data_IF_653378487932
#
_entry.id   IF_653378487932
#
_cell.length_a   1.000
_cell.length_b   1.000
_cell.length_c   1.000
_cell.angle_alpha   90.00
_cell.angle_beta   90.00
_cell.angle_gamma   90.00
#
_symmetry.space_group_name_H-M   'P 1'
#
loop_
_entity.id
_entity.type
_entity.pdbx_description
1 polymer ?
#
# COMPACT_ATOMS: atom_id res chain seq x y z
N UNK A 1 41.43 -45.84 -61.29
CA UNK A 1 42.17 -44.93 -61.04
C UNK A 1 40.98 -43.47 -60.14
N UNK A 2 39.57 -43.93 -59.99
CA UNK A 2 38.62 -43.18 -59.70
C UNK A 2 37.99 -43.90 -58.27
N UNK A 3 38.63 -44.67 -57.37
CA UNK A 3 37.40 -45.31 -56.28
C UNK A 3 38.10 -44.64 -55.37
N UNK A 4 38.59 -43.78 -54.64
CA UNK A 4 39.21 -43.47 -53.58
C UNK A 4 38.84 -41.64 -52.95
N UNK A 5 38.26 -41.74 -53.80
CA UNK A 5 37.77 -40.12 -53.09
C UNK A 5 36.01 -39.76 -52.85
N UNK A 6 35.32 -40.94 -53.07
CA UNK A 6 33.97 -40.61 -52.55
C UNK A 6 33.62 -41.33 -51.25
N UNK A 7 34.78 -41.59 -50.30
CA UNK A 7 34.70 -42.28 -49.26
C UNK A 7 35.02 -41.25 -48.49
N UNK A 8 35.60 -40.42 -48.22
CA UNK A 8 36.71 -39.03 -47.46
C UNK A 8 35.13 -38.40 -47.51
N UNK A 9 34.63 -38.07 -48.33
CA UNK A 9 33.32 -36.73 -48.45
C UNK A 9 32.03 -37.18 -47.34
N UNK A 10 31.75 -38.77 -47.47
CA UNK A 10 30.65 -39.13 -46.80
C UNK A 10 31.36 -39.31 -45.18
N UNK A 11 32.42 -39.47 -44.61
CA UNK A 11 33.03 -39.19 -43.53
C UNK A 11 32.47 -37.46 -42.79
N UNK A 12 32.78 -36.60 -43.35
CA UNK A 12 32.44 -34.85 -42.94
C UNK A 12 31.38 -34.64 -43.38
N UNK A 13 30.70 -35.22 -43.80
CA UNK A 13 29.01 -34.97 -43.90
C UNK A 13 28.30 -35.38 -42.38
N UNK A 14 28.54 -36.85 -41.78
CA UNK A 14 28.61 -37.77 -40.94
C UNK A 14 28.43 -36.60 -39.42
N UNK A 15 30.00 -36.11 -39.51
CA UNK A 15 30.10 -35.41 -38.27
C UNK A 15 29.09 -33.97 -38.11
N UNK A 16 29.64 -33.40 -38.91
CA UNK A 16 28.47 -32.12 -39.46
C UNK A 16 26.77 -32.62 -38.49
N UNK A 17 26.34 -33.68 -39.31
CA UNK A 17 25.07 -34.21 -38.45
C UNK A 17 25.16 -34.75 -36.78
N UNK A 18 26.23 -34.62 -36.31
CA UNK A 18 26.33 -34.72 -34.65
C UNK A 18 25.88 -33.25 -34.00
N UNK A 19 26.98 -32.04 -34.93
CA UNK A 19 27.50 -30.91 -34.22
C UNK A 19 25.78 -30.33 -34.07
N UNK A 20 24.89 -30.04 -35.13
CA UNK A 20 24.14 -29.86 -35.54
C UNK A 20 22.58 -30.25 -34.68
N UNK A 21 22.80 -31.66 -34.04
CA UNK A 21 22.15 -32.33 -33.22
C UNK A 21 22.02 -31.96 -31.42
N UNK A 22 23.35 -31.90 -31.22
CA UNK A 22 23.87 -30.97 -30.06
C UNK A 22 23.52 -29.56 -29.73
N UNK A 23 23.62 -29.05 -31.08
CA UNK A 23 23.36 -27.63 -30.54
C UNK A 23 21.41 -27.59 -30.55
N UNK A 24 21.01 -28.23 -31.11
CA UNK A 24 19.25 -28.44 -31.21
C UNK A 24 19.18 -28.99 -29.71
N UNK A 25 19.99 -29.81 -29.71
CA UNK A 25 19.19 -30.32 -27.71
C UNK A 25 19.81 -29.22 -26.81
N UNK A 26 21.15 -28.17 -26.97
CA UNK A 26 21.01 -27.70 -26.29
C UNK A 26 20.25 -26.30 -26.46
N UNK A 27 20.04 -25.84 -27.75
CA UNK A 27 18.59 -24.71 -27.78
C UNK A 27 17.64 -25.42 -27.02
N UNK A 28 16.95 -26.64 -27.41
CA UNK A 28 16.02 -27.32 -26.73
C UNK A 28 16.21 -27.40 -25.08
N UNK A 29 16.61 -27.66 -24.76
CA UNK A 29 16.94 -27.31 -23.08
C UNK A 29 17.01 -26.05 -22.24
N UNK A 30 17.90 -25.32 -23.30
CA UNK A 30 17.98 -23.79 -22.94
C UNK A 30 16.64 -23.12 -22.82
N UNK A 31 15.69 -23.60 -23.66
CA UNK A 31 14.03 -22.96 -24.50
C UNK A 31 13.18 -23.66 -22.91
N UNK A 32 13.46 -24.75 -22.80
CA UNK A 32 12.78 -25.97 -21.97
C UNK A 32 12.83 -25.54 -20.23
N UNK A 33 13.91 -25.08 -20.36
CA UNK A 33 14.58 -24.37 -18.63
C UNK A 33 13.98 -23.19 -18.73
N UNK A 34 14.15 -22.15 -19.71
CA UNK A 34 13.57 -20.36 -20.02
C UNK A 34 11.63 -20.77 -19.68
N UNK A 35 11.40 -21.57 -20.41
CA UNK A 35 9.67 -22.13 -20.31
C UNK A 35 9.58 -22.33 -18.38
N UNK A 36 10.30 -23.28 -17.76
CA UNK A 36 9.75 -23.77 -16.77
C UNK A 36 10.33 -22.68 -15.63
N UNK A 37 11.29 -21.42 -16.05
CA UNK A 37 11.70 -20.31 -15.06
C UNK A 37 10.57 -19.35 -15.53
N UNK A 38 10.39 -19.29 -17.11
CA UNK A 38 9.08 -18.08 -17.19
C UNK A 38 7.64 -18.11 -16.41
N UNK A 39 7.27 -19.69 -16.60
CA UNK A 39 5.75 -20.13 -15.67
C UNK A 39 6.39 -19.88 -14.74
N UNK A 40 6.85 -19.47 -13.46
CA UNK A 40 7.11 -19.21 -11.90
C UNK A 40 6.21 -18.29 -11.60
N UNK A 41 5.03 -19.17 -10.53
CA UNK A 41 4.35 -18.26 -10.02
C UNK A 41 4.21 -16.38 -9.17
N UNK A 42 5.85 -17.04 -9.01
CA UNK A 42 6.05 -15.58 -8.50
C UNK A 42 6.23 -14.22 -8.80
N UNK A 43 6.26 -14.04 -9.91
CA UNK A 43 5.78 -12.93 -10.65
C UNK A 43 4.82 -12.30 -10.53
N UNK A 44 3.86 -13.05 -10.70
CA UNK A 44 2.41 -12.72 -10.45
C UNK A 44 2.25 -11.97 -9.26
N UNK A 45 2.43 -13.03 -8.51
CA UNK A 45 2.04 -11.96 -6.84
C UNK A 45 2.90 -10.67 -6.44
N UNK A 46 3.95 -11.35 -7.02
CA UNK A 46 4.83 -9.80 -6.58
C UNK A 46 4.07 -8.57 -7.74
N UNK A 47 3.75 -8.62 -8.55
CA UNK A 47 2.85 -7.78 -9.46
C UNK A 47 1.82 -7.32 -8.79
N UNK A 48 0.83 -8.21 -7.86
CA UNK A 48 0.12 -7.88 -7.19
C UNK A 48 -0.17 -7.13 -5.94
N UNK A 49 1.21 -7.44 -5.10
CA UNK A 49 1.68 -7.21 -4.04
C UNK A 49 2.29 -5.30 -4.34
N UNK A 50 2.71 -5.33 -5.32
CA UNK A 50 3.77 -3.69 -5.82
C UNK A 50 2.12 -2.93 -6.17
N UNK A 51 1.42 -3.60 -6.70
CA UNK A 51 0.01 -3.04 -7.17
C UNK A 51 -0.98 -2.43 -5.74
N UNK A 52 -0.87 -3.28 -4.90
CA UNK A 52 -1.38 -3.33 -3.82
C UNK A 52 -0.59 -2.03 -2.70
N UNK A 53 0.66 -2.14 -2.53
CA UNK A 53 1.37 -1.21 -2.29
C UNK A 53 1.15 0.00 -3.10
N UNK A 54 1.51 0.54 -4.01
CA UNK A 54 1.21 1.43 -4.88
C UNK A 54 -0.11 2.49 -4.45
N UNK A 55 -1.26 1.32 -5.09
CA UNK A 55 -2.52 1.82 -4.42
C UNK A 55 -2.99 2.50 -3.15
N UNK A 56 -1.89 2.35 -2.02
CA UNK A 56 -1.85 2.60 -0.76
C UNK A 56 -1.44 3.94 -0.90
N UNK A 57 -0.15 3.70 -1.20
CA UNK A 57 1.05 5.08 -1.15
C UNK A 57 0.03 6.38 -2.14
N UNK A 58 -0.80 5.83 -3.11
CA UNK A 58 -1.45 7.08 -3.76
C UNK A 58 -2.61 7.58 -3.10
N UNK A 59 -3.27 6.53 -2.60
CA UNK A 59 -4.30 7.19 -1.85
C UNK A 59 -3.85 8.03 -0.75
N UNK A 60 -2.74 7.48 -0.11
CA UNK A 60 -2.43 8.10 1.16
C UNK A 60 -2.00 9.57 0.84
N UNK A 61 -0.99 9.94 -0.38
CA UNK A 61 -0.75 11.04 -0.49
C UNK A 61 -1.81 11.97 -1.28
N UNK A 62 -2.77 11.33 -2.01
CA UNK A 62 -4.16 12.06 -2.31
C UNK A 62 -4.92 12.18 -0.63
N UNK A 63 -4.68 11.66 -0.13
CA UNK A 63 -5.33 12.00 0.98
C UNK A 63 -4.83 13.02 1.94
N UNK A 64 -3.42 13.49 1.99
CA UNK A 64 -2.11 14.55 2.26
C UNK A 64 -3.05 15.84 1.20
N UNK A 65 -2.73 15.94 -0.13
CA UNK A 65 -2.93 16.64 -0.60
C UNK A 65 -4.54 17.73 -0.46
N UNK A 66 -5.06 16.94 -0.40
CA UNK A 66 -6.75 17.15 -0.12
C UNK A 66 -6.80 17.22 0.78
N UNK A 67 -6.06 16.88 2.38
CA UNK A 67 -6.51 17.53 3.64
C UNK A 67 -5.48 19.14 4.01
N UNK A 68 -4.52 19.28 2.95
CA UNK A 68 -3.64 20.68 2.77
C UNK A 68 -4.64 21.69 2.22
N UNK A 69 -5.29 21.09 1.17
CA UNK A 69 -6.29 21.99 0.50
C UNK A 69 -7.53 22.37 1.77
N UNK A 70 -7.83 21.38 2.73
CA UNK A 70 -9.15 21.59 2.84
C UNK A 70 -9.00 22.36 3.99
N UNK A 71 -10.63 22.92 4.06
CA UNK A 71 -10.41 24.15 5.04
C UNK A 71 -10.82 23.91 6.53
N UNK A 72 -9.50 24.73 7.31
CA UNK A 72 -10.08 23.84 8.70
C UNK A 72 -10.48 25.17 9.47
N UNK A 73 -12.16 24.45 10.12
CA UNK A 73 -13.03 25.46 10.84
C UNK A 73 -13.09 24.77 11.96
N UNK A 74 -13.42 25.76 12.82
CA UNK A 74 -13.77 24.90 14.71
C UNK A 74 -14.95 24.49 14.31
N UNK A 75 -15.29 23.04 14.44
CA UNK A 75 -16.89 22.77 14.59
C UNK A 75 -16.91 22.04 15.67
N UNK A 76 -18.26 21.99 16.07
CA UNK A 76 -19.22 21.28 17.38
C UNK A 76 -18.68 19.44 17.22
N UNK A 77 -18.58 18.79 18.43
CA UNK A 77 -17.94 18.01 18.12
C UNK A 77 -19.37 16.73 17.55
N UNK A 78 -18.75 15.60 16.76
CA UNK A 78 -19.42 14.69 16.18
C UNK A 78 -19.81 13.74 16.88
N UNK A 79 -18.48 13.74 17.46
CA UNK A 79 -18.40 12.45 18.87
C UNK A 79 -17.98 13.14 20.07
N UNK A 80 -18.56 12.51 21.43
CA UNK A 80 -18.81 12.65 22.71
C UNK A 80 -18.22 11.32 23.64
N UNK A 81 -17.27 12.03 24.45
CA UNK A 81 -16.66 11.04 25.63
C UNK A 81 -17.39 10.96 26.72
N UNK A 82 -18.41 10.07 27.16
CA UNK A 82 -18.99 10.61 28.21
C UNK A 82 -19.07 9.20 29.02
N UNK A 83 -19.24 9.43 30.26
CA UNK A 83 -18.59 8.26 31.00
C UNK A 83 -18.41 9.15 32.34
N UNK A 84 -18.19 7.90 34.26
CA UNK A 84 -18.32 8.30 35.09
C UNK A 84 -17.13 8.69 35.63
N UNK A 85 -17.31 9.33 36.76
CA UNK A 85 -15.54 9.17 37.03
C UNK A 85 -14.61 8.42 37.46
N UNK A 86 -13.60 8.94 37.04
CA UNK A 86 -12.59 7.59 36.74
C UNK A 86 -12.51 6.27 36.42
N UNK A 87 -13.25 6.21 35.37
CA UNK A 87 -13.43 5.50 34.02
C UNK A 87 -12.18 5.20 33.19
N UNK A 88 -11.54 5.78 33.46
CA UNK A 88 -10.15 6.21 32.18
C UNK A 88 -10.54 7.03 30.97
N UNK A 89 -11.69 7.95 30.98
CA UNK A 89 -11.77 9.04 29.74
C UNK A 89 -10.54 9.55 29.24
N UNK A 90 -9.86 10.12 30.26
CA UNK A 90 -8.89 11.04 29.71
C UNK A 90 -7.95 10.13 29.23
N UNK A 91 -7.63 9.17 29.28
CA UNK A 91 -6.85 8.06 28.71
C UNK A 91 -7.12 7.28 27.17
N UNK A 92 -9.04 7.07 27.34
CA UNK A 92 -9.09 6.72 26.19
C UNK A 92 -8.84 8.29 25.11
N UNK A 93 -9.21 9.11 25.69
CA UNK A 93 -9.25 10.48 25.16
C UNK A 93 -7.31 10.50 24.08
N UNK A 94 -6.40 10.82 25.17
CA UNK A 94 -5.47 10.96 24.61
C UNK A 94 -5.01 9.75 23.52
N UNK A 95 -5.31 8.57 23.72
CA UNK A 95 -5.16 7.34 22.73
C UNK A 95 -5.83 7.73 20.97
N UNK A 96 -6.84 7.88 21.72
CA UNK A 96 -7.55 8.21 20.50
C UNK A 96 -6.82 9.77 19.73
N UNK A 97 -6.76 10.81 19.99
CA UNK A 97 -5.70 11.89 19.63
C UNK A 97 -4.21 11.14 18.56
N UNK A 98 -4.02 10.24 19.25
CA UNK A 98 -3.03 9.49 18.14
C UNK A 98 -3.30 8.97 16.77
N UNK A 99 -4.59 9.19 16.52
CA UNK A 99 -5.23 8.94 14.88
C UNK A 99 -5.53 9.84 14.39
N UNK A 100 -4.78 10.07 13.28
CA UNK A 100 -4.66 11.55 12.03
C UNK A 100 -5.87 11.89 11.80
N UNK A 101 -7.11 11.09 12.03
CA UNK A 101 -8.58 11.69 11.74
C UNK A 101 -9.52 11.78 13.00
N UNK A 102 -8.34 11.74 14.10
CA UNK A 102 -9.30 12.53 15.31
C UNK A 102 -8.57 13.65 15.43
N UNK A 103 -9.55 14.68 16.44
CA UNK A 103 -8.51 15.75 16.55
C UNK A 103 -9.93 16.24 18.18
N UNK A 104 -8.83 16.30 19.42
CA UNK A 104 -9.59 16.48 20.65
C UNK A 104 -8.94 17.75 21.23
N UNK A 105 -9.61 18.84 21.69
CA UNK A 105 -8.95 19.74 22.39
C UNK A 105 -7.51 19.29 23.78
N UNK A 106 -6.83 20.23 24.27
CA UNK A 106 -5.80 19.84 24.80
C UNK A 106 -6.75 19.59 26.45
N UNK A 107 -7.48 20.15 26.67
CA UNK A 107 -7.89 20.04 27.95
C UNK A 107 -9.92 19.15 28.16
N UNK A 108 -10.33 18.74 28.88
CA UNK A 108 -11.31 17.90 28.82
C UNK A 108 -12.18 19.81 29.13
N UNK A 109 -13.47 19.97 28.63
CA UNK A 109 -14.03 21.11 28.75
C UNK A 109 -15.82 20.80 29.34
N UNK A 110 -15.69 20.59 30.56
CA UNK A 110 -17.08 20.63 31.59
C UNK A 110 -18.45 21.18 30.79
N UNK A 111 -18.84 21.39 30.08
CA UNK A 111 -19.49 22.65 28.78
C UNK A 111 -21.06 22.13 29.34
N UNK A 112 -21.46 20.67 29.65
CA UNK A 112 -22.58 19.97 29.28
C UNK A 112 -23.11 20.29 31.10
N UNK A 113 -22.02 20.62 32.30
CA UNK A 113 -22.00 20.20 33.21
C UNK A 113 -21.97 21.74 34.50
N UNK A 114 -21.14 22.54 33.97
CA UNK A 114 -20.98 23.48 34.87
C UNK A 114 -20.98 25.36 33.64
N UNK A 115 -20.91 24.82 32.39
CA UNK A 115 -20.60 25.91 31.37
C UNK A 115 -21.62 26.34 30.42
N UNK A 116 -22.77 25.41 30.62
CA UNK A 116 -24.12 25.67 29.86
C UNK A 116 -24.38 27.06 29.33
N UNK A 117 -24.39 27.89 30.68
CA UNK A 117 -25.13 29.28 30.23
C UNK A 117 -23.88 30.06 29.02
N UNK A 118 -22.90 29.49 28.73
CA UNK A 118 -22.23 30.31 27.90
C UNK A 118 -22.68 30.09 26.77
N UNK A 119 -23.29 29.29 26.52
CA UNK A 119 -24.35 28.37 24.91
C UNK A 119 -23.02 28.27 24.28
N UNK A 120 -23.56 27.33 22.94
CA UNK A 120 -23.14 26.72 22.04
C UNK A 120 -22.03 26.86 21.85
N UNK A 121 -22.33 28.27 20.83
CA UNK A 121 -21.24 29.26 20.31
C UNK A 121 -19.72 29.42 20.55
N UNK A 122 -20.16 29.18 22.47
CA UNK A 122 -18.74 29.68 23.11
C UNK A 122 -17.87 27.95 23.00
N UNK A 123 -18.95 27.02 23.37
CA UNK A 123 -18.42 25.99 23.26
C UNK A 123 -17.84 25.62 22.28
N UNK A 124 -18.20 25.55 20.97
CA UNK A 124 -17.80 25.61 19.65
C UNK A 124 -16.32 26.17 19.34
N UNK A 125 -16.26 27.61 19.75
CA UNK A 125 -15.51 28.39 19.78
C UNK A 125 -14.07 27.62 20.57
N UNK A 126 -13.80 26.94 21.57
CA UNK A 126 -13.21 25.93 22.55
C UNK A 126 -12.44 24.97 21.64
N UNK A 127 -13.80 24.44 20.68
CA UNK A 127 -12.64 23.18 19.88
C UNK A 127 -11.82 23.55 19.10
N UNK A 128 -10.67 22.47 18.75
CA UNK A 128 -9.82 23.18 17.88
C UNK A 128 -10.12 22.49 16.40
N UNK A 129 -9.67 23.10 15.22
CA UNK A 129 -9.74 23.38 14.13
C UNK A 129 -9.60 22.30 13.51
N UNK A 130 -10.63 21.60 13.01
CA UNK A 130 -10.46 20.12 11.76
C UNK A 130 -10.66 20.61 10.61
N UNK A 131 -10.74 19.37 9.51
CA UNK A 131 -10.47 19.69 8.25
C UNK A 131 -12.98 18.60 8.37
N UNK A 132 -13.15 18.88 7.55
CA UNK A 132 -14.46 18.24 7.28
C UNK A 132 -14.08 16.43 7.29
N UNK A 133 -13.67 16.14 7.26
CA UNK A 133 -12.75 14.81 6.95
C UNK A 133 -12.44 14.23 8.64
N UNK A 134 -12.18 14.96 9.49
CA UNK A 134 -11.41 14.62 10.95
C UNK A 134 -12.72 14.49 11.48
N UNK A 135 -12.57 14.00 12.38
CA UNK A 135 -13.87 13.73 13.85
C UNK A 135 -13.22 14.57 15.05
N UNK A 136 -14.01 15.68 14.95
CA UNK A 136 -14.12 16.44 16.42
C UNK A 136 -14.54 15.84 17.77
N UNK A 137 -13.86 15.91 18.60
CA UNK A 137 -14.26 15.36 20.05
C UNK A 137 -14.57 16.65 21.27
#
# INVERSE_FOLDING_TARGET
>A
MFSGFNTRLTMITGKFSNISVICAFVLLLGFFLLYRFYGSPKINEVLKVSRVIMSKAVDSWRRNKVSGLAEKRRRLPKALIIGFNKCGSSTLRTFLTIHPDVVAPCHEIRFFNDLYSKGLEWYRRQKPRSTSRQITT
#
